data_IF_388153861708
#
_entry.id   IF_388153861708
#
_cell.length_a   1.000
_cell.length_b   1.000
_cell.length_c   1.000
_cell.angle_alpha   90.00
_cell.angle_beta   90.00
_cell.angle_gamma   90.00
#
_symmetry.space_group_name_H-M   'P 1'
#
loop_
_entity.id
_entity.type
_entity.pdbx_description
1 polymer ?
#
# COMPACT_ATOMS: atom_id res chain seq x y z
N UNK A 1 -10.06 -7.83 -40.48
CA UNK A 1 -8.68 -7.83 -39.92
C UNK A 1 -8.62 -7.08 -38.73
N UNK A 2 -8.92 -8.00 -37.35
CA UNK A 2 -9.27 -7.05 -35.93
C UNK A 2 -7.52 -7.05 -35.22
N UNK A 3 -7.48 -5.58 -35.57
CA UNK A 3 -5.93 -5.31 -34.46
C UNK A 3 -5.87 -6.03 -33.92
N UNK A 4 -4.66 -6.57 -33.43
CA UNK A 4 -4.18 -7.47 -32.28
C UNK A 4 -3.98 -6.37 -31.20
N UNK A 5 -4.40 -6.01 -30.12
CA UNK A 5 -3.95 -5.20 -28.90
C UNK A 5 -3.20 -5.06 -28.12
N UNK A 6 -2.82 -3.84 -28.51
CA UNK A 6 -1.04 -3.71 -27.73
C UNK A 6 -0.56 -4.58 -26.36
N UNK A 7 -0.17 -5.70 -26.29
CA UNK A 7 0.22 -6.59 -25.35
C UNK A 7 1.60 -5.30 -25.27
N UNK A 8 2.16 -5.00 -23.87
CA UNK A 8 2.45 -3.81 -23.81
C UNK A 8 4.09 -4.77 -23.66
N UNK A 9 5.07 -4.26 -24.28
CA UNK A 9 6.52 -5.24 -24.57
C UNK A 9 6.44 -6.03 -22.76
N UNK A 10 7.81 -7.03 -22.86
CA UNK A 10 8.33 -7.16 -21.46
C UNK A 10 8.94 -5.95 -21.18
N UNK A 11 9.59 -5.11 -21.75
CA UNK A 11 9.88 -3.74 -21.38
C UNK A 11 9.13 -3.58 -20.03
N UNK A 12 8.12 -3.04 -21.19
CA UNK A 12 7.02 -1.97 -20.66
C UNK A 12 6.81 -2.27 -19.09
N UNK A 13 6.71 -4.11 -19.19
CA UNK A 13 6.26 -4.20 -17.74
C UNK A 13 7.47 -4.41 -16.66
N UNK A 14 8.89 -4.42 -17.53
CA UNK A 14 9.66 -4.28 -16.30
C UNK A 14 9.82 -2.86 -15.81
N UNK A 15 9.63 -1.78 -16.85
CA UNK A 15 9.53 -0.38 -16.45
C UNK A 15 8.37 -0.07 -15.16
N UNK A 16 6.90 -0.39 -15.88
CA UNK A 16 6.21 -0.52 -14.70
C UNK A 16 6.60 -0.93 -13.29
N UNK A 17 7.15 -1.98 -13.41
CA UNK A 17 7.70 -2.79 -12.00
C UNK A 17 8.76 -1.44 -11.20
N UNK A 18 9.75 -0.92 -11.87
CA UNK A 18 10.68 -0.31 -11.39
C UNK A 18 10.16 1.24 -10.99
N UNK A 19 9.13 1.31 -11.91
CA UNK A 19 8.36 2.93 -11.23
C UNK A 19 7.45 3.15 -10.08
N UNK A 20 7.35 1.63 -10.30
CA UNK A 20 6.25 0.98 -9.36
C UNK A 20 6.95 1.15 -7.84
N UNK A 21 7.92 0.95 -8.01
CA UNK A 21 8.96 0.41 -6.62
C UNK A 21 9.90 1.73 -6.14
N UNK A 22 9.90 3.00 -7.31
CA UNK A 22 10.65 3.93 -7.46
C UNK A 22 9.73 4.83 -6.88
N UNK A 23 8.19 4.75 -6.70
CA UNK A 23 6.98 5.59 -6.86
C UNK A 23 6.69 5.21 -5.08
N UNK A 24 6.96 3.93 -4.76
CA UNK A 24 6.45 3.35 -3.15
C UNK A 24 7.64 4.23 -2.27
N UNK A 25 8.96 3.95 -3.02
CA UNK A 25 10.23 4.46 -2.16
C UNK A 25 10.09 5.89 -2.18
N UNK A 26 9.95 7.03 -2.73
CA UNK A 26 9.55 8.20 -2.95
C UNK A 26 8.43 8.60 -1.72
N UNK A 27 7.33 7.80 -1.99
CA UNK A 27 6.37 7.90 -1.27
C UNK A 27 6.69 7.94 -0.12
N UNK A 28 7.53 6.78 0.40
CA UNK A 28 7.54 6.97 1.88
C UNK A 28 8.46 7.62 2.75
N UNK A 29 9.67 8.18 2.03
CA UNK A 29 10.03 9.21 2.17
C UNK A 29 9.44 10.85 2.07
N UNK A 30 8.96 10.93 1.11
CA UNK A 30 8.38 12.30 1.32
C UNK A 30 7.19 12.19 2.39
N UNK A 31 6.20 11.45 2.43
CA UNK A 31 5.15 11.07 3.47
C UNK A 31 5.85 11.39 5.22
N UNK A 32 6.97 10.37 5.55
CA UNK A 32 7.86 10.47 6.82
C UNK A 32 8.20 12.29 6.94
N UNK A 33 9.08 12.79 5.18
CA UNK A 33 9.48 14.23 6.13
C UNK A 33 8.04 14.79 6.15
N UNK A 34 6.84 14.80 5.77
CA UNK A 34 6.18 15.17 5.53
C UNK A 34 5.21 15.65 7.08
N UNK A 35 5.39 14.04 7.78
CA UNK A 35 4.79 14.36 8.74
C UNK A 35 5.47 15.00 9.86
N UNK A 36 7.21 14.61 9.88
CA UNK A 36 8.07 15.52 10.63
C UNK A 36 7.52 16.99 10.39
N UNK A 37 7.46 17.26 9.39
CA UNK A 37 7.35 18.31 9.09
C UNK A 37 6.65 19.55 9.70
N UNK A 38 5.25 18.63 10.30
CA UNK A 38 4.04 19.02 11.03
C UNK A 38 4.30 18.74 12.64
N UNK A 39 5.94 18.62 13.13
CA UNK A 39 6.19 17.98 14.26
C UNK A 39 5.79 17.12 14.50
N UNK A 40 5.84 16.02 13.97
CA UNK A 40 5.74 14.08 14.40
C UNK A 40 5.33 13.56 14.87
N UNK A 41 5.19 13.19 15.71
CA UNK A 41 4.44 11.94 16.73
C UNK A 41 3.61 12.45 17.71
N UNK A 42 3.97 13.78 18.01
CA UNK A 42 3.53 14.68 19.67
C UNK A 42 2.92 15.45 18.94
N UNK A 43 2.73 16.02 17.61
CA UNK A 43 2.01 16.95 17.28
C UNK A 43 0.06 16.96 16.66
N UNK A 44 0.25 15.70 16.69
CA UNK A 44 -1.23 15.21 16.19
C UNK A 44 -1.95 16.09 14.98
N UNK A 45 -0.95 15.42 13.63
CA UNK A 45 -1.71 15.75 12.17
C UNK A 45 -1.66 14.80 11.51
N UNK A 46 -1.32 13.48 12.18
CA UNK A 46 -1.29 11.87 11.54
C UNK A 46 -2.46 11.85 10.86
N UNK A 47 -3.50 12.16 11.12
CA UNK A 47 -4.90 11.94 10.24
C UNK A 47 -4.92 13.11 9.13
N UNK A 48 -5.05 14.33 9.58
CA UNK A 48 -5.05 15.55 8.76
C UNK A 48 -4.05 14.87 7.75
N UNK A 49 -2.32 15.04 8.00
CA UNK A 49 -1.48 14.57 6.41
C UNK A 49 -2.16 13.56 5.61
N UNK A 50 -2.64 11.89 6.17
CA UNK A 50 -3.05 11.18 5.21
C UNK A 50 -4.35 11.48 4.60
N UNK A 51 -5.51 12.68 5.33
CA UNK A 51 -6.45 12.87 4.29
C UNK A 51 -6.08 13.92 3.24
N UNK A 52 -5.10 14.58 3.69
CA UNK A 52 -4.99 15.34 2.55
C UNK A 52 -4.01 14.91 1.23
N UNK A 53 -3.24 13.93 2.08
CA UNK A 53 -2.67 13.03 0.85
C UNK A 53 -4.00 12.36 -0.18
N UNK A 54 -4.75 11.97 0.56
CA UNK A 54 -6.31 11.28 -0.34
C UNK A 54 -6.71 12.78 -1.01
N UNK A 55 -6.71 13.74 -0.43
CA UNK A 55 -7.13 15.04 -1.13
C UNK A 55 -6.58 15.65 -2.38
N UNK A 56 -5.15 15.15 -2.34
CA UNK A 56 -3.89 15.18 -4.01
C UNK A 56 -4.38 14.07 -4.82
N UNK A 57 -4.57 12.80 -3.99
CA UNK A 57 -5.18 11.88 -4.85
C UNK A 57 -6.56 12.05 -5.53
N UNK A 58 -7.67 12.66 -4.73
CA UNK A 58 -9.06 13.17 -5.47
C UNK A 58 -8.70 13.92 -6.22
N UNK A 59 -7.67 15.47 -6.26
CA UNK A 59 -7.33 16.10 -7.15
C UNK A 59 -6.86 15.66 -8.55
N UNK A 60 -5.80 14.53 -8.43
CA UNK A 60 -5.31 14.29 -9.74
C UNK A 60 -6.64 13.20 -10.31
N UNK A 61 -6.76 12.36 -9.60
CA UNK A 61 -8.23 11.55 -10.05
C UNK A 61 -9.01 12.13 -11.49
N UNK A 62 -9.38 13.71 -10.65
CA UNK A 62 -10.44 14.78 -10.97
C UNK A 62 -9.96 15.05 -12.24
N UNK A 63 -8.37 15.83 -12.05
CA UNK A 63 -7.78 16.26 -13.39
C UNK A 63 -7.36 15.25 -14.39
N UNK A 64 -7.57 13.73 -14.44
CA UNK A 64 -7.12 12.46 -15.36
C UNK A 64 -8.59 12.93 -15.95
N UNK A 65 -9.73 12.47 -15.32
CA UNK A 65 -10.96 13.24 -15.88
C UNK A 65 -11.12 14.33 -17.05
N UNK A 66 -10.71 14.80 -16.50
CA UNK A 66 -10.90 16.66 -16.91
C UNK A 66 -10.05 16.38 -18.74
N UNK A 67 -9.09 15.87 -17.91
CA UNK A 67 -8.29 15.72 -19.52
C UNK A 67 -8.03 14.70 -20.32
N UNK A 68 -8.86 13.44 -20.02
CA UNK A 68 -9.59 12.43 -20.14
C UNK A 68 -8.46 11.45 -20.81
N UNK A 69 -7.03 11.63 -20.01
CA UNK A 69 -6.20 10.86 -20.78
C UNK A 69 -5.64 10.26 -19.54
N UNK A 70 -4.69 9.22 -19.54
CA UNK A 70 -4.24 8.53 -18.24
C UNK A 70 -2.72 8.62 -18.66
N UNK A 71 -1.42 9.69 -18.60
CA UNK A 71 -0.16 9.49 -18.55
C UNK A 71 0.51 8.44 -18.12
N UNK A 72 -0.12 7.42 -16.96
CA UNK A 72 0.81 6.85 -16.50
C UNK A 72 1.68 5.77 -17.58
N UNK A 73 0.70 5.67 -18.53
CA UNK A 73 1.37 4.20 -19.44
C UNK A 73 2.74 4.60 -20.18
N UNK A 74 2.83 6.02 -20.08
CA UNK A 74 3.87 6.83 -20.34
C UNK A 74 5.55 5.95 -20.01
N UNK A 75 5.00 5.96 -18.32
CA UNK A 75 6.27 5.33 -17.89
C UNK A 75 6.96 3.76 -18.40
N UNK A 76 5.83 3.27 -19.04
CA UNK A 76 6.38 2.12 -20.08
C UNK A 76 6.38 1.85 -21.50
N UNK A 77 7.01 3.04 -21.76
CA UNK A 77 6.66 3.45 -23.27
C UNK A 77 5.75 3.61 -23.96
N UNK A 78 4.75 3.35 -23.50
CA UNK A 78 3.34 3.29 -24.15
C UNK A 78 2.66 4.72 -24.63
N UNK A 79 1.85 4.85 -25.39
CA UNK A 79 0.81 6.09 -25.50
C UNK A 79 -0.26 6.38 -24.50
N UNK A 80 -0.23 7.77 -23.61
CA UNK A 80 -0.78 7.66 -22.61
C UNK A 80 -2.23 6.99 -23.11
N UNK A 81 -2.94 6.56 -21.82
CA UNK A 81 -4.57 5.47 -22.24
C UNK A 81 -5.67 6.79 -21.83
N UNK A 82 -6.39 6.33 -22.44
CA UNK A 82 -7.63 7.27 -22.57
C UNK A 82 -8.27 6.87 -20.84
N UNK A 83 -8.81 8.13 -20.28
CA UNK A 83 -9.65 7.59 -18.48
C UNK A 83 -10.71 9.08 -18.85
N UNK A 84 -12.08 8.42 -19.11
CA UNK A 84 -13.35 9.01 -19.07
C UNK A 84 -13.50 8.52 -17.87
N UNK A 85 -14.62 9.99 -17.00
CA UNK A 85 -15.41 9.19 -16.17
C UNK A 85 -16.09 8.02 -16.18
N UNK A 86 -16.17 7.19 -15.27
CA UNK A 86 -16.99 6.13 -15.43
C UNK A 86 -18.37 6.24 -15.27
N UNK A 87 -19.20 5.58 -16.37
CA UNK A 87 -20.39 5.60 -15.44
C UNK A 87 -21.37 4.93 -15.03
N UNK A 88 -20.77 5.78 -13.61
CA UNK A 88 -21.37 5.29 -12.22
C UNK A 88 -22.85 6.45 -11.99
N UNK A 89 -23.78 4.98 -11.30
CA UNK A 89 -25.18 5.71 -11.06
C UNK A 89 -25.21 5.57 -9.28
N UNK A 90 -25.79 6.66 -8.77
CA UNK A 90 -25.82 7.29 -7.40
C UNK A 90 -26.05 6.09 -6.54
N UNK A 91 -26.76 4.69 -6.92
CA UNK A 91 -26.76 3.37 -6.38
C UNK A 91 -25.54 2.48 -6.29
N UNK A 92 -24.59 3.12 -7.33
CA UNK A 92 -23.74 1.91 -7.32
C UNK A 92 -22.43 2.74 -6.25
N UNK A 93 -22.51 3.87 -5.80
CA UNK A 93 -21.55 4.56 -4.77
C UNK A 93 -21.80 3.65 -3.38
N UNK A 94 -23.03 3.15 -2.80
CA UNK A 94 -23.04 2.19 -1.79
C UNK A 94 -22.15 1.46 -1.92
N UNK A 95 -22.14 0.53 -3.13
CA UNK A 95 -21.20 -1.52 -3.46
C UNK A 95 -19.94 -0.34 -3.32
N UNK A 96 -18.98 0.24 -3.44
CA UNK A 96 -18.18 0.45 -3.30
C UNK A 96 -17.73 1.07 -1.62
N UNK A 97 -18.93 0.92 -0.91
CA UNK A 97 -18.50 1.58 0.60
C UNK A 97 -17.73 0.99 1.18
N UNK A 98 -17.65 -0.01 1.21
CA UNK A 98 -16.91 -1.22 2.10
C UNK A 98 -14.97 -0.90 1.28
N UNK A 99 -14.85 -1.18 0.34
CA UNK A 99 -13.53 -1.07 -0.41
C UNK A 99 -12.76 0.37 -0.46
N UNK A 100 -13.99 1.14 -0.46
CA UNK A 100 -13.48 2.62 0.01
C UNK A 100 -13.10 3.13 1.53
N UNK A 101 -13.73 2.52 2.41
CA UNK A 101 -13.65 2.57 3.86
C UNK A 101 -12.52 1.61 4.13
N UNK A 102 -12.10 0.11 3.60
CA UNK A 102 -11.02 -0.22 3.92
C UNK A 102 -9.40 0.45 3.07
N UNK A 103 -9.59 1.10 2.29
CA UNK A 103 -8.29 2.13 1.57
C UNK A 103 -8.35 3.07 2.15
N UNK A 104 -9.61 3.94 2.53
CA UNK A 104 -9.27 4.98 4.05
C UNK A 104 -8.26 4.18 4.97
N UNK A 105 -8.79 3.35 5.78
CA UNK A 105 -8.53 2.59 7.02
C UNK A 105 -6.72 2.02 6.58
N UNK A 106 -6.71 1.26 5.52
CA UNK A 106 -5.40 1.17 5.18
C UNK A 106 -4.32 1.83 5.09
N UNK A 107 -4.47 2.99 4.20
CA UNK A 107 -3.80 4.30 4.46
C UNK A 107 -3.20 5.15 5.79
N UNK A 108 -4.58 5.67 6.39
CA UNK A 108 -4.46 6.53 7.05
C UNK A 108 -3.96 6.04 8.35
N UNK A 109 -3.67 4.21 8.48
CA UNK A 109 -3.27 3.35 9.73
C UNK A 109 -2.12 3.28 9.12
N UNK A 110 -0.95 3.51 8.01
CA UNK A 110 0.25 3.39 7.11
C UNK A 110 0.77 5.03 7.24
N UNK A 111 -0.12 5.13 7.86
CA UNK A 111 0.31 7.21 7.71
C UNK A 111 0.91 6.92 9.53
N UNK A 112 -0.06 6.86 10.20
CA UNK A 112 0.13 6.55 11.43
C UNK A 112 1.40 5.56 12.20
N UNK A 113 1.16 4.42 11.42
CA UNK A 113 2.84 3.81 11.53
C UNK A 113 4.10 4.40 11.21
N UNK A 114 3.67 5.11 10.24
CA UNK A 114 5.02 5.85 9.82
C UNK A 114 5.61 7.30 10.47
N UNK A 115 4.63 7.47 11.28
CA UNK A 115 4.46 8.76 12.12
C UNK A 115 5.14 8.44 13.07
N UNK A 116 4.66 7.37 14.05
CA UNK A 116 4.79 6.59 15.21
C UNK A 116 6.49 5.80 15.12
N UNK A 117 6.68 5.30 13.84
CA UNK A 117 7.89 4.34 14.06
C UNK A 117 8.98 4.93 12.92
N UNK A 118 9.75 4.05 12.66
CA UNK A 118 10.58 4.34 11.59
C UNK A 118 9.87 3.86 10.12
N UNK A 119 10.25 4.32 9.03
CA UNK A 119 10.00 3.60 8.27
C UNK A 119 10.34 2.29 7.40
N UNK A 120 11.36 2.09 7.77
CA UNK A 120 11.96 0.60 7.50
C UNK A 120 11.38 0.12 8.58
N UNK A 121 10.91 -0.17 9.95
CA UNK A 121 10.56 -0.67 10.84
C UNK A 121 8.59 -1.15 10.21
N UNK A 122 8.27 -0.02 10.00
CA UNK A 122 6.48 -0.28 9.01
C UNK A 122 6.78 -0.61 7.90
N UNK A 123 7.93 -0.95 6.99
CA UNK A 123 8.05 -1.57 5.76
C UNK A 123 7.93 -3.32 6.37
N UNK A 124 8.73 -3.61 7.67
CA UNK A 124 8.90 -5.02 8.19
C UNK A 124 8.15 -4.85 8.67
N UNK A 125 6.64 -4.87 9.60
CA UNK A 125 5.74 -4.57 9.67
C UNK A 125 4.90 -5.12 8.72
N UNK A 126 4.23 -4.09 7.57
CA UNK A 126 3.16 -4.67 6.52
C UNK A 126 3.99 -5.92 5.34
N UNK A 127 5.47 -6.39 5.89
CA UNK A 127 5.78 -7.68 5.54
C UNK A 127 5.08 -9.07 5.70
N UNK A 128 3.86 -8.52 6.77
CA UNK A 128 3.38 -9.75 7.39
C UNK A 128 2.09 -9.53 6.68
N UNK A 129 1.30 -8.85 6.00
CA UNK A 129 0.15 -8.48 4.54
C UNK A 129 -0.13 -9.82 4.76
N UNK A 130 0.72 -10.82 4.00
CA UNK A 130 0.20 -12.64 3.78
C UNK A 130 -0.78 -13.73 4.86
N UNK A 131 -0.16 -12.94 6.32
CA UNK A 131 -0.73 -13.44 7.50
C UNK A 131 -2.12 -12.96 7.37
N UNK A 132 -1.91 -11.36 7.65
CA UNK A 132 -3.74 -11.01 7.77
C UNK A 132 -4.77 -10.94 6.27
N UNK A 133 -4.09 -11.18 5.22
CA UNK A 133 -4.81 -11.80 4.01
C UNK A 133 -5.60 -13.57 4.11
N UNK A 134 -4.63 -14.28 4.99
CA UNK A 134 -4.73 -15.49 5.09
C UNK A 134 -5.85 -16.15 6.16
N UNK A 135 -5.78 -14.87 7.50
CA UNK A 135 -6.88 -14.70 7.84
C UNK A 135 -7.96 -14.21 7.82
N UNK A 136 -8.17 -12.74 6.96
CA UNK A 136 -9.64 -12.48 6.23
C UNK A 136 -10.30 -13.24 5.72
N UNK A 137 -9.16 -13.75 4.56
CA UNK A 137 -10.20 -14.85 3.38
C UNK A 137 -10.74 -16.47 4.09
N UNK A 138 -9.97 -16.66 4.91
CA UNK A 138 -10.24 -18.33 5.78
C UNK A 138 -11.72 -17.83 6.37
N UNK A 139 -11.60 -16.86 7.32
CA UNK A 139 -12.64 -16.08 8.61
C UNK A 139 -13.73 -15.65 7.55
N UNK A 140 -13.38 -14.37 6.64
CA UNK A 140 -15.18 -13.91 6.26
C UNK A 140 -14.93 -14.39 4.40
N UNK A 141 -14.29 -15.16 3.44
CA UNK A 141 -14.34 -14.99 2.17
C UNK A 141 -14.23 -16.89 2.11
N UNK A 142 -14.45 -17.69 3.03
CA UNK A 142 -14.33 -19.14 2.78
C UNK A 142 -12.84 -19.52 1.48
N UNK A 143 -12.03 -19.29 1.23
CA UNK A 143 -10.73 -19.17 1.45
C UNK A 143 -9.50 -19.41 1.62
N UNK A 144 -9.67 -20.27 2.34
CA UNK A 144 -8.13 -20.34 3.10
C UNK A 144 -7.11 -20.66 2.48
N UNK A 145 -5.58 -20.72 2.80
CA UNK A 145 -4.65 -21.02 2.14
C UNK A 145 -4.21 -22.61 1.96
N UNK A 146 -3.68 -22.61 1.15
CA UNK A 146 -3.09 -23.86 1.15
C UNK A 146 -2.44 -24.65 2.37
N UNK A 147 -2.19 -25.60 2.83
CA UNK A 147 -1.63 -26.46 3.92
C UNK A 147 -0.37 -25.98 3.90
N UNK A 148 0.32 -25.89 2.83
CA UNK A 148 1.95 -25.46 2.90
C UNK A 148 1.70 -23.97 2.79
N UNK A 149 1.47 -23.48 2.01
CA UNK A 149 1.11 -21.76 2.81
C UNK A 149 1.00 -21.71 3.99
N UNK A 150 0.17 -22.20 5.00
CA UNK A 150 -0.12 -21.80 6.13
C UNK A 150 1.15 -22.30 7.04
N UNK A 151 1.92 -23.25 6.44
CA UNK A 151 3.02 -23.54 7.27
C UNK A 151 4.09 -22.61 7.12
N UNK A 152 4.11 -22.02 6.04
CA UNK A 152 5.25 -20.53 5.86
C UNK A 152 4.77 -19.41 6.97
N UNK A 153 3.22 -18.89 7.33
CA UNK A 153 3.02 -17.96 7.70
C UNK A 153 3.44 -17.65 9.27
N UNK A 154 3.92 -19.07 10.31
CA UNK A 154 4.88 -18.76 11.39
C UNK A 154 5.76 -18.21 10.99
N UNK A 155 6.78 -18.74 10.39
CA UNK A 155 7.99 -17.75 9.85
C UNK A 155 8.09 -16.87 9.31
N UNK A 156 6.88 -16.02 8.68
CA UNK A 156 6.51 -15.08 8.39
C UNK A 156 6.69 -13.80 9.96
N UNK A 157 5.80 -14.57 10.42
CA UNK A 157 5.07 -13.71 11.93
C UNK A 157 6.53 -13.89 12.98
N UNK A 158 6.94 -14.84 12.60
CA UNK A 158 8.69 -15.16 13.54
C UNK A 158 9.46 -13.84 13.16
N UNK A 159 9.51 -13.61 11.88
CA UNK A 159 10.53 -12.98 11.36
C UNK A 159 10.20 -11.53 11.73
N UNK A 160 8.73 -10.73 11.60
CA UNK A 160 8.48 -9.85 11.98
C UNK A 160 8.38 -9.35 13.49
N UNK A 161 7.82 -10.57 14.33
CA UNK A 161 8.30 -10.71 15.30
C UNK A 161 9.67 -10.29 16.25
N UNK A 162 10.58 -10.53 15.75
CA UNK A 162 12.15 -10.90 16.24
C UNK A 162 12.50 -9.29 15.68
N UNK A 163 12.41 -8.75 14.63
CA UNK A 163 12.66 -7.47 14.04
C UNK A 163 11.96 -6.57 15.07
N UNK A 164 10.85 -6.72 16.14
CA UNK A 164 10.27 -5.99 16.99
C UNK A 164 11.21 -6.20 18.24
N UNK A 165 11.83 -6.94 18.42
CA UNK A 165 12.85 -7.18 19.41
C UNK A 165 14.35 -6.40 19.36
N UNK A 166 14.50 -6.22 20.68
CA UNK A 166 16.11 -5.36 20.99
C UNK A 166 16.33 -6.04 22.20
N UNK A 167 17.87 -6.43 22.06
CA UNK A 167 18.62 -6.89 23.73
C UNK A 167 19.05 -5.60 24.19
N UNK A 168 18.53 -5.96 25.71
CA UNK A 168 18.37 -5.28 26.69
C UNK A 168 20.17 -5.13 26.96
N UNK A 169 20.58 -4.11 27.00
CA UNK A 169 22.33 -3.57 26.72
C UNK A 169 22.99 -4.12 27.96
N UNK A 170 22.67 -4.63 29.41
CA UNK A 170 23.06 -4.89 29.85
C UNK A 170 23.06 -6.61 30.56
N UNK A 171 21.85 -7.38 30.39
CA UNK A 171 21.32 -8.59 30.80
C UNK A 171 21.55 -9.42 29.52
N UNK A 172 21.52 -8.23 28.01
CA UNK A 172 21.24 -9.10 26.77
C UNK A 172 19.91 -10.31 26.60
N UNK A 173 18.98 -9.71 27.63
CA UNK A 173 17.51 -10.30 27.08
C UNK A 173 16.93 -9.59 26.40
N UNK A 174 16.14 -10.25 24.78
CA UNK A 174 15.47 -9.62 24.31
C UNK A 174 13.89 -9.47 24.88
N UNK A 175 14.09 -7.88 24.89
CA UNK A 175 12.77 -7.46 25.14
C UNK A 175 12.43 -6.49 23.77
N UNK A 176 10.65 -6.05 23.75
CA UNK A 176 9.92 -5.67 22.88
C UNK A 176 10.36 -4.11 23.26
N UNK A 177 11.10 -3.69 22.11
CA UNK A 177 11.70 -2.10 22.42
C UNK A 177 11.12 -1.44 20.76
N UNK A 178 9.81 -0.88 20.63
CA UNK A 178 9.58 -0.61 19.30
C UNK A 178 8.36 0.41 19.74
N UNK A 179 7.98 1.06 19.06
CA UNK A 179 6.90 2.03 18.82
C UNK A 179 5.43 1.30 19.24
N UNK A 180 4.87 0.87 20.14
CA UNK A 180 3.54 0.06 20.11
C UNK A 180 2.77 0.00 19.07
N UNK A 181 2.48 1.80 19.09
CA UNK A 181 1.72 2.54 18.18
C UNK A 181 1.79 2.50 16.60
N UNK A 182 2.81 1.86 16.35
CA UNK A 182 3.61 1.78 14.80
C UNK A 182 3.56 0.28 14.32
N UNK A 183 3.55 -0.68 15.37
CA UNK A 183 2.95 -1.91 15.22
C UNK A 183 1.74 -2.17 14.92
N UNK A 184 0.99 -1.68 15.53
CA UNK A 184 -0.64 -1.67 16.15
C UNK A 184 -1.33 -1.10 14.56
N UNK A 185 -0.79 -0.07 14.28
CA UNK A 185 -0.93 0.83 12.94
C UNK A 185 -0.92 0.04 12.15
N UNK A 186 0.62 -0.78 12.19
CA UNK A 186 1.00 -1.75 10.72
C UNK A 186 0.30 -2.58 10.84
N UNK A 187 0.05 -3.43 12.09
CA UNK A 187 -1.38 -4.31 11.75
C UNK A 187 -2.81 -4.21 10.94
N UNK A 188 -3.10 -2.78 11.66
CA UNK A 188 -4.48 -2.59 11.11
C UNK A 188 -4.22 -2.28 9.72
N UNK A 189 -2.79 -1.79 9.05
CA UNK A 189 -2.97 -1.38 8.09
C UNK A 189 -3.06 -2.53 7.27
N UNK A 190 -2.65 -3.88 7.41
CA UNK A 190 -2.44 -4.74 6.87
C UNK A 190 -3.86 -5.17 7.10
N UNK A 191 -4.43 -5.39 7.88
CA UNK A 191 -5.80 -6.02 8.11
C UNK A 191 -6.92 -5.01 6.80
N UNK A 192 -7.07 -3.74 7.19
CA UNK A 192 -7.64 -3.01 6.04
C UNK A 192 -6.91 -3.34 4.73
N UNK A 193 -5.83 -3.54 4.49
CA UNK A 193 -5.54 -3.84 2.97
C UNK A 193 -5.70 -4.72 2.39
N UNK A 194 -5.83 -6.37 3.29
CA UNK A 194 -6.33 -7.32 3.24
C UNK A 194 -8.34 -7.54 2.86
N UNK A 195 -8.89 -6.60 4.15
CA UNK A 195 -10.21 -6.60 3.42
C UNK A 195 -10.44 -6.17 2.00
N UNK A 196 -9.59 -4.41 1.38
CA UNK A 196 -9.63 -3.87 0.26
C UNK A 196 -9.32 -4.78 -0.77
N UNK A 197 -8.28 -5.37 -0.37
CA UNK A 197 -7.81 -7.01 -1.68
C UNK A 197 -9.27 -7.61 -1.78
N UNK A 198 -9.49 -7.63 -0.80
CA UNK A 198 -10.97 -8.89 -1.13
C UNK A 198 -12.12 -8.62 -1.79
N UNK A 199 -12.57 -7.23 -1.00
CA UNK A 199 -13.52 -6.52 -1.28
C UNK A 199 -13.31 -5.71 -3.02
N UNK A 200 -12.20 -5.40 -3.39
CA UNK A 200 -11.97 -5.16 -4.80
C UNK A 200 -12.22 -6.08 -5.62
N UNK A 201 -11.33 -7.18 -5.59
CA UNK A 201 -11.39 -8.60 -6.32
C UNK A 201 -12.99 -8.86 -6.33
N UNK A 202 -14.22 -8.88 -5.31
CA UNK A 202 -15.54 -8.97 -5.32
C UNK A 202 -15.90 -8.51 -6.15
N UNK A 203 -16.01 -6.61 -6.02
CA UNK A 203 -16.54 -5.77 -7.23
C UNK A 203 -15.83 -5.94 -8.82
N UNK A 204 -14.47 -6.21 -8.77
CA UNK A 204 -14.36 -6.55 -10.23
C UNK A 204 -14.97 -7.86 -11.03
N UNK A 205 -14.76 -8.32 -9.91
CA UNK A 205 -15.15 -10.22 -10.32
C UNK A 205 -16.52 -10.35 -10.77
N UNK A 206 -17.28 -8.79 -10.14
CA UNK A 206 -19.20 -9.06 -9.89
C UNK A 206 -19.47 -8.00 -11.11
N UNK A 207 -19.96 -9.22 -12.05
CA UNK A 207 -21.15 -8.21 -13.33
C UNK A 207 -20.73 -6.97 -13.49
N UNK A 208 -22.06 -6.18 -13.46
CA UNK A 208 -22.29 -4.98 -14.34
C UNK A 208 -21.52 -3.82 -14.03
N UNK A 209 -20.94 -4.07 -12.29
CA UNK A 209 -20.29 -2.68 -11.69
C UNK A 209 -18.76 -2.71 -12.79
N UNK A 210 -18.31 -3.76 -12.51
CA UNK A 210 -17.10 -4.00 -13.35
C UNK A 210 -16.96 -3.01 -14.67
N UNK A 211 -17.59 -3.24 -15.14
CA UNK A 211 -17.90 -2.34 -16.73
C UNK A 211 -18.28 -1.32 -16.62
N UNK A 212 -18.99 -1.10 -16.10
CA UNK A 212 -19.67 0.85 -15.53
C UNK A 212 -18.28 1.43 -15.15
N UNK A 213 -17.24 0.62 -14.53
CA UNK A 213 -15.97 1.54 -14.11
C UNK A 213 -15.35 1.59 -15.21
N UNK A 214 -15.40 0.90 -16.31
CA UNK A 214 -14.65 1.47 -17.25
C UNK A 214 -12.70 0.95 -17.25
N UNK A 215 -12.82 0.03 -16.23
CA UNK A 215 -11.29 -0.50 -16.00
C UNK A 215 -10.86 -0.23 -14.53
N UNK A 216 -9.46 -0.48 -14.65
CA UNK A 216 -8.36 -0.68 -13.13
C UNK A 216 -8.25 0.87 -12.81
N UNK A 217 -8.20 2.21 -13.52
CA UNK A 217 -7.77 3.13 -13.59
C UNK A 217 -8.87 4.20 -12.83
N UNK A 218 -10.19 4.09 -13.23
CA UNK A 218 -11.21 4.25 -13.08
C UNK A 218 -11.33 3.69 -11.53
N UNK A 219 -11.45 2.31 -11.30
CA UNK A 219 -11.69 1.72 -10.03
C UNK A 219 -11.10 2.63 -8.81
N UNK A 220 -9.72 2.70 -9.03
CA UNK A 220 -8.63 3.50 -8.32
C UNK A 220 -9.36 4.73 -7.56
N UNK A 221 -9.17 5.64 -8.99
CA UNK A 221 -9.75 6.87 -8.94
C UNK A 221 -10.58 7.07 -7.90
N UNK A 222 -12.28 6.19 -8.32
CA UNK A 222 -12.93 6.39 -7.31
C UNK A 222 -13.13 6.11 -6.26
N UNK A 223 -12.47 4.76 -6.01
CA UNK A 223 -11.68 4.41 -4.11
C UNK A 223 -11.26 5.39 -3.73
N UNK A 224 -10.29 6.05 -4.07
CA UNK A 224 -9.40 7.54 -3.51
C UNK A 224 -10.26 8.43 -3.52
N UNK A 225 -11.18 8.89 -4.27
CA UNK A 225 -12.35 9.75 -4.19
C UNK A 225 -12.76 9.82 -2.61
N UNK A 226 -13.96 7.99 -2.85
CA UNK A 226 -14.61 7.86 -1.99
C UNK A 226 -13.17 7.71 -0.32
N UNK A 227 -12.48 7.15 -0.19
CA UNK A 227 -11.86 7.30 0.85
C UNK A 227 -10.99 8.43 1.13
N UNK A 228 -11.14 9.46 0.31
CA UNK A 228 -10.62 11.16 0.98
C UNK A 228 -12.28 11.53 1.60
N UNK A 229 -13.09 11.58 1.23
CA UNK A 229 -14.72 11.88 2.05
C UNK A 229 -15.06 10.95 3.42
N UNK A 230 -14.51 9.86 3.05
CA UNK A 230 -14.81 8.92 4.11
C UNK A 230 -13.90 9.70 5.07
N UNK A 231 -12.99 10.17 5.24
CA UNK A 231 -11.52 10.12 5.94
C UNK A 231 -12.02 11.66 6.72
N UNK A 232 -12.29 12.56 6.18
CA UNK A 232 -12.89 14.13 6.31
C UNK A 232 -13.53 14.08 7.71
N UNK A 233 -14.89 13.68 8.46
CA UNK A 233 -15.13 13.03 9.51
C UNK A 233 -14.21 12.86 10.28
N UNK A 234 -13.74 11.61 10.41
CA UNK A 234 -12.74 10.99 10.96
C UNK A 234 -11.13 12.24 11.26
N UNK A 235 -11.08 13.00 10.16
CA UNK A 235 -9.82 13.90 10.57
C UNK A 235 -10.61 14.88 11.20
N UNK A 236 -11.57 15.82 11.03
CA UNK A 236 -12.03 16.82 12.06
C UNK A 236 -12.55 16.32 13.37
N UNK A 237 -12.91 15.34 13.69
CA UNK A 237 -13.28 14.61 14.95
C UNK A 237 -11.89 14.31 15.92
N UNK A 238 -10.97 13.98 15.01
CA UNK A 238 -9.44 13.80 15.60
C UNK A 238 -8.69 14.92 15.94
N UNK A 239 -8.59 15.40 15.01
CA UNK A 239 -8.10 16.84 14.61
C UNK A 239 -8.63 18.18 14.29
N UNK A 240 -9.28 18.35 14.57
CA UNK A 240 -10.01 19.48 13.84
C UNK A 240 -10.17 20.63 14.32
N UNK A 241 -9.79 20.83 15.74
CA UNK A 241 -9.61 21.89 16.44
C UNK A 241 -8.40 22.18 16.19
N UNK A 242 -7.29 21.71 15.45
CA UNK A 242 -5.79 21.86 15.32
C UNK A 242 -6.26 22.23 13.64
N UNK A 243 -7.00 22.27 12.92
CA UNK A 243 -7.05 22.45 11.39
C UNK A 243 -6.57 23.94 10.98
N UNK A 244 -7.15 24.72 11.75
CA UNK A 244 -6.63 25.85 11.50
C UNK A 244 -5.09 26.43 11.51
N UNK A 245 -4.30 25.79 12.12
CA UNK A 245 -3.17 25.75 12.68
C UNK A 245 -2.72 24.97 11.92
N UNK A 246 -2.83 23.81 11.63
CA UNK A 246 -1.95 23.12 9.92
C UNK A 246 -2.51 24.14 9.00
N UNK A 247 -3.35 24.70 8.87
CA UNK A 247 -3.60 25.80 7.64
C UNK A 247 -2.79 26.76 7.61
N UNK A 248 -2.16 27.64 8.50
CA UNK A 248 -1.11 28.09 8.77
C UNK A 248 -0.02 27.54 8.62
N UNK A 249 0.51 26.31 8.88
CA UNK A 249 1.69 26.10 8.83
C UNK A 249 1.81 25.48 7.52
N UNK A 250 0.64 24.70 6.85
CA UNK A 250 1.16 24.54 5.92
C UNK A 250 1.16 25.57 4.73
N UNK A 251 0.86 26.88 4.56
CA UNK A 251 1.53 27.95 4.28
C UNK A 251 2.06 28.42 4.01
N UNK A 252 3.18 28.47 5.44
CA UNK A 252 4.39 28.65 5.58
C UNK A 252 5.71 28.63 5.33
N UNK A 253 5.15 26.48 5.27
CA UNK A 253 6.52 25.60 5.28
C UNK A 253 6.27 24.83 3.95
N UNK A 254 7.19 25.37 2.94
CA UNK A 254 7.55 25.18 1.18
C UNK A 254 7.62 23.77 1.31
N UNK A 255 8.59 22.91 2.84
CA UNK A 255 9.13 22.12 2.70
C UNK A 255 7.64 20.87 2.60
N UNK A 256 6.69 21.54 3.83
CA UNK A 256 5.66 20.38 3.97
C UNK A 256 4.73 19.84 3.28
N UNK A 257 4.63 21.60 1.86
CA UNK A 257 4.09 21.77 1.11
C UNK A 257 3.86 20.27 -0.08
N UNK A 258 5.60 20.44 -0.33
CA UNK A 258 6.08 19.90 -1.90
C UNK A 258 6.00 18.45 -1.32
N UNK A 259 6.38 18.02 0.37
CA UNK A 259 6.29 16.70 0.23
C UNK A 259 5.41 16.38 0.93
N UNK A 260 3.85 16.81 1.57
CA UNK A 260 1.96 16.47 1.58
C UNK A 260 2.34 16.13 -0.51
N UNK A 261 2.01 17.03 -0.72
CA UNK A 261 1.57 17.42 -2.59
C UNK A 261 2.73 15.96 -3.01
N UNK A 262 4.10 15.92 -3.11
CA UNK A 262 4.40 15.06 -3.80
C UNK A 262 4.05 13.43 -3.31
N UNK A 263 3.57 12.88 -1.76
CA UNK A 263 3.54 11.84 -0.90
C UNK A 263 2.36 11.39 -1.57
N UNK A 264 1.05 12.56 -1.68
CA UNK A 264 0.06 12.00 -2.18
C UNK A 264 -0.10 11.42 -3.67
N UNK A 265 0.85 12.35 -4.45
CA UNK A 265 1.08 11.85 -5.77
C UNK A 265 1.55 10.48 -6.60
N UNK A 266 2.87 10.26 -5.58
CA UNK A 266 3.35 9.06 -5.62
C UNK A 266 2.61 8.22 -5.21
N UNK A 267 1.89 8.65 -4.01
CA UNK A 267 0.86 7.07 -3.35
C UNK A 267 -0.31 6.85 -4.50
N UNK A 268 -0.34 7.64 -5.70
CA UNK A 268 -1.56 7.28 -6.60
C UNK A 268 -1.18 7.12 -7.30
N UNK A 269 0.29 7.24 -8.00
CA UNK A 269 0.76 6.58 -9.27
C UNK A 269 1.35 5.38 -8.86
N UNK A 270 2.20 4.85 -7.80
CA UNK A 270 2.66 3.36 -7.30
C UNK A 270 1.95 2.89 -7.23
N UNK A 271 0.37 2.75 -6.28
CA UNK A 271 -0.90 1.66 -6.26
C UNK A 271 -1.47 1.31 -7.73
N UNK A 272 -1.68 2.62 -8.48
CA UNK A 272 -2.39 2.30 -10.09
C UNK A 272 -1.29 1.19 -11.00
N UNK A 273 0.22 1.99 -10.26
CA UNK A 273 1.05 0.50 -11.17
C UNK A 273 0.97 -1.06 -10.80
N UNK A 274 1.08 -0.22 -9.46
CA UNK A 274 0.77 -2.08 -8.81
C UNK A 274 -0.21 -2.74 -9.26
N UNK A 275 -1.22 -1.76 -9.48
CA UNK A 275 -2.64 -2.57 -10.17
C UNK A 275 -2.56 -2.81 -11.44
N UNK A 276 -2.05 -2.63 -12.40
CA UNK A 276 -2.03 -2.50 -13.59
C UNK A 276 -0.89 -3.98 -13.77
N UNK A 277 0.22 -4.03 -13.37
CA UNK A 277 1.24 -4.87 -13.18
C UNK A 277 0.29 -6.61 -12.70
N UNK A 278 -0.35 -6.40 -11.40
CA UNK A 278 -1.15 -7.28 -10.57
C UNK A 278 -2.12 -7.63 -12.11
N UNK A 279 -2.59 -7.12 -12.99
CA UNK A 279 -3.52 -7.53 -13.90
C UNK A 279 -3.29 -8.19 -14.82
N UNK A 280 -1.23 -7.71 -14.87
CA UNK A 280 -0.61 -8.64 -16.58
C UNK A 280 0.10 -10.00 -16.14
N UNK A 281 0.42 -9.98 -15.05
CA UNK A 281 1.54 -11.25 -14.64
C UNK A 281 0.71 -11.81 -13.35
N UNK A 282 -0.66 -11.58 -12.97
CA UNK A 282 -1.24 -12.78 -12.59
C UNK A 282 -0.51 -12.47 -10.43
N UNK A 283 -1.85 -13.22 -9.70
CA UNK A 283 -1.43 -13.60 -8.51
C UNK A 283 0.27 -13.31 -7.81
N UNK A 284 0.65 -14.86 -8.19
CA UNK A 284 1.83 -15.00 -7.60
C UNK A 284 2.96 -14.38 -7.74
N UNK A 285 2.90 -13.81 -9.38
CA UNK A 285 4.63 -13.01 -9.72
C UNK A 285 4.16 -11.71 -9.14
N UNK A 286 2.92 -11.08 -8.66
CA UNK A 286 2.65 -9.96 -8.19
C UNK A 286 3.12 -10.02 -6.57
N UNK A 287 2.71 -11.19 -6.08
CA UNK A 287 3.07 -11.38 -4.85
C UNK A 287 4.44 -11.67 -4.33
N UNK A 288 5.48 -11.88 -5.18
CA UNK A 288 7.08 -11.95 -5.59
C UNK A 288 7.49 -10.73 -5.75
N UNK A 289 6.86 -10.14 -6.47
CA UNK A 289 6.99 -8.47 -6.77
C UNK A 289 7.27 -7.26 -5.84
N UNK A 290 5.89 -7.30 -4.97
CA UNK A 290 5.47 -7.17 -3.78
C UNK A 290 6.75 -7.25 -2.65
N UNK A 291 7.03 -8.72 -2.30
CA UNK A 291 8.05 -8.95 -1.73
C UNK A 291 9.47 -8.05 -2.32
N UNK A 292 10.15 -8.27 -3.57
CA UNK A 292 11.29 -7.66 -3.69
C UNK A 292 11.32 -6.20 -3.45
N UNK A 293 10.18 -5.68 -4.07
CA UNK A 293 9.52 -4.06 -3.49
C UNK A 293 10.34 -3.32 -2.14
N UNK A 294 9.68 -4.24 -1.09
CA UNK A 294 9.80 -4.09 0.16
C UNK A 294 11.39 -4.50 0.46
N UNK A 295 11.77 -4.99 0.21
CA UNK A 295 13.77 -5.56 0.23
C UNK A 295 13.90 -4.32 -0.40
N UNK A 296 13.83 -3.49 -1.79
CA UNK A 296 14.15 -2.54 -2.10
C UNK A 296 13.92 -1.35 -1.31
N UNK A 297 12.76 -1.06 -0.85
CA UNK A 297 12.63 -0.39 0.21
C UNK A 297 13.25 0.12 1.12
N UNK A 298 13.06 -0.75 1.95
CA UNK A 298 13.90 -1.26 2.86
C UNK A 298 15.06 -0.48 3.15
N UNK A 299 15.76 -1.44 2.05
CA UNK A 299 17.87 -0.73 2.36
C UNK A 299 17.58 0.74 1.47
N UNK A 300 16.92 1.06 0.39
CA UNK A 300 16.86 2.51 0.03
C UNK A 300 16.58 3.57 1.05
N UNK A 301 15.91 3.16 1.29
CA UNK A 301 14.80 4.29 2.85
C UNK A 301 15.73 4.36 4.04
N UNK A 302 16.80 3.27 4.24
CA UNK A 302 17.68 3.01 5.53
C UNK A 302 18.93 4.22 5.10
N UNK A 303 19.12 3.82 3.49
CA UNK A 303 20.44 4.49 3.15
C UNK A 303 19.68 6.16 3.06
N UNK A 304 18.98 6.20 2.54
CA UNK A 304 18.29 7.72 2.60
C UNK A 304 18.55 8.68 3.85
N UNK A 305 17.67 8.43 4.65
CA UNK A 305 17.37 9.16 5.56
C UNK A 305 18.61 8.58 6.75
N UNK A 306 19.94 8.15 6.23
CA UNK A 306 21.06 7.68 7.21
C UNK A 306 20.89 7.01 8.11
N UNK A 307 19.99 5.84 8.64
CA UNK A 307 19.44 5.20 9.10
C UNK A 307 19.76 3.62 9.03
N UNK A 308 21.03 3.07 9.76
CA UNK A 308 21.11 1.83 9.92
C UNK A 308 19.94 0.94 10.31
N UNK A 309 19.66 0.01 9.73
CA UNK A 309 19.40 -1.29 10.39
C UNK A 309 19.96 -1.75 11.21
N UNK A 310 19.25 -1.93 12.75
CA UNK A 310 19.64 -3.04 13.99
C UNK A 310 20.16 -4.29 13.50
N UNK A 311 20.90 -5.24 14.16
CA UNK A 311 20.89 -6.27 14.00
C UNK A 311 19.37 -7.21 13.47
N UNK A 312 18.68 -7.39 14.68
CA UNK A 312 17.34 -7.47 15.06
C UNK A 312 16.84 -7.08 13.70
N UNK A 313 16.63 -5.87 13.14
CA UNK A 313 15.73 -5.36 11.73
C UNK A 313 16.48 -5.96 10.56
N UNK A 314 17.52 -6.46 10.20
CA UNK A 314 18.54 -6.85 9.24
C UNK A 314 17.67 -9.01 9.32
N UNK A 315 18.03 -9.47 10.73
CA UNK A 315 17.52 -10.84 10.64
C UNK A 315 16.68 -11.12 10.23
N UNK A 316 15.55 -10.68 11.07
CA UNK A 316 13.78 -10.27 11.16
C UNK A 316 13.44 -10.32 9.68
N UNK A 317 13.85 -8.64 9.34
CA UNK A 317 13.28 -8.70 7.71
C UNK A 317 13.96 -9.54 6.73
N UNK A 318 14.47 -10.33 6.81
CA UNK A 318 15.09 -10.83 6.07
C UNK A 318 14.70 -12.47 6.05
N UNK A 319 14.15 -12.79 7.36
CA UNK A 319 13.57 -14.12 7.84
C UNK A 319 12.37 -14.04 6.97
N UNK A 320 11.60 -12.82 7.41
CA UNK A 320 10.09 -12.20 6.99
C UNK A 320 9.87 -12.37 5.15
N UNK A 321 10.37 -11.90 5.09
CA UNK A 321 10.78 -11.58 3.59
C UNK A 321 10.65 -12.69 2.89
N UNK A 322 11.52 -13.87 3.20
CA UNK A 322 12.21 -14.83 2.72
C UNK A 322 10.63 -15.95 3.31
N UNK A 323 10.27 -15.99 4.09
CA UNK A 323 9.15 -16.52 4.47
C UNK A 323 7.56 -15.95 3.22
N UNK A 324 7.37 -14.76 3.34
CA UNK A 324 6.65 -14.43 2.05
C UNK A 324 6.89 -15.28 0.64
N UNK A 325 7.93 -15.00 0.02
CA UNK A 325 8.82 -15.45 -0.78
C UNK A 325 8.40 -16.88 -1.60
N UNK A 326 8.63 -17.90 -0.26
CA UNK A 326 8.22 -19.06 0.34
C UNK A 326 7.09 -19.56 0.03
N UNK A 327 6.05 -18.47 0.86
CA UNK A 327 4.44 -18.84 0.87
C UNK A 327 4.04 -18.09 -0.76
N UNK A 328 4.71 -16.96 -1.34
CA UNK A 328 4.40 -16.81 -2.87
C UNK A 328 4.47 -18.04 -3.46
N UNK A 329 5.34 -19.13 -3.75
CA UNK A 329 5.88 -20.20 -4.45
C UNK A 329 5.70 -21.18 -4.28
N UNK A 330 5.05 -21.42 -2.69
CA UNK A 330 5.35 -23.28 -2.67
C UNK A 330 4.50 -24.02 -3.06
N UNK A 331 3.12 -23.38 -3.54
CA UNK A 331 2.19 -24.57 -3.54
C UNK A 331 2.43 -25.18 -5.62
N UNK A 332 3.36 -23.93 -6.29
CA UNK A 332 3.79 -24.39 -7.56
C UNK A 332 5.00 -25.37 -7.51
N UNK A 333 5.63 -25.18 -6.72
CA UNK A 333 7.05 -25.87 -6.39
C UNK A 333 6.20 -27.28 -6.28
N UNK A 334 5.32 -27.61 -5.06
CA UNK A 334 5.09 -28.88 -4.26
C UNK A 334 4.27 -29.07 -5.12
N UNK A 335 3.53 -28.46 -5.76
CA UNK A 335 1.73 -29.05 -5.92
C UNK A 335 1.56 -29.16 -7.77
N UNK A 336 2.86 -29.63 -8.15
CA UNK A 336 3.24 -29.57 -9.68
C UNK A 336 3.49 -31.18 -9.99
N UNK A 337 4.04 -31.66 -8.63
CA UNK A 337 3.79 -32.81 -8.49
C UNK A 337 2.64 -34.04 -8.03
N UNK A 338 2.07 -33.37 -7.60
CA UNK A 338 0.22 -34.28 -7.52
C UNK A 338 -0.60 -34.74 -8.61
N UNK A 339 0.20 -33.60 -9.71
CA UNK A 339 -0.68 -34.16 -11.00
C UNK A 339 -0.50 -34.89 -11.78
N UNK A 340 1.19 -35.61 -11.60
CA UNK A 340 1.46 -36.19 -12.58
C UNK A 340 1.14 -38.05 -11.73
N UNK A 341 0.46 -38.36 -11.29
CA UNK A 341 0.29 -39.83 -10.60
C UNK A 341 -0.94 -39.99 -10.51
#
# INVERSE_FOLDING_TARGET
MAGKKEDGSMLSLVLYFAFWYLGNYYYNIYNKTALNETGGKTAGYAMTVSTMQLAVCTVYALTLWLIRINPITILGLLAPSKQSPPDLSASDIPKMGVVAFCSAGAHSASVFALNAGSVTFGQIVKSGEPVFAAVVNTIFYGKPPSLLKTLCLPIIVGGVGFACMKPDPVSGAYSLDFDIAALTAGCIANGMAAFKGSENKKLMSGGDLGSRLGGVGNQFAVTEILAFFISLPIMFYMEGDKFGEFVKLFQSNQKLQFNLVMSGLTFYWYNELATMTIKKTGALTSSVANTAKRVIVIVGVAVAMKKPLSYEEKVGAAVAVAGVLLYSVIDDLLGSKSKKS
#
